data_IF_037211602558
#
_entry.id   IF_037211602558
#
_cell.length_a   1.000
_cell.length_b   1.000
_cell.length_c   1.000
_cell.angle_alpha   90.00
_cell.angle_beta   90.00
_cell.angle_gamma   90.00
#
_symmetry.space_group_name_H-M   'P 1'
#
loop_
_entity.id
_entity.type
_entity.pdbx_description
1 polymer ?
#
# COMPACT_ATOMS: atom_id res chain seq x y z
N UNK A 1 -10.08 -16.08 11.80
CA UNK A 1 -11.59 -15.04 12.07
C UNK A 1 -11.58 -14.33 13.23
N UNK A 2 -10.64 -13.00 13.16
CA UNK A 2 -10.94 -12.20 14.48
C UNK A 2 -10.50 -11.13 13.69
N UNK A 3 -10.49 -10.83 12.09
CA UNK A 3 -10.45 -9.63 11.36
C UNK A 3 -12.12 -9.58 11.38
N UNK A 4 -12.29 -8.37 11.89
CA UNK A 4 -13.76 -7.28 11.56
C UNK A 4 -13.78 -7.00 10.14
N UNK A 5 -12.61 -6.03 9.86
CA UNK A 5 -12.40 -5.16 8.41
C UNK A 5 -11.19 -4.90 9.17
N UNK A 6 -10.82 -4.59 7.27
CA UNK A 6 -9.51 -3.86 6.92
C UNK A 6 -9.67 -2.28 6.39
N UNK A 7 -8.82 -1.03 6.82
CA UNK A 7 -8.55 -0.27 6.35
C UNK A 7 -7.07 0.34 5.59
N UNK A 8 -6.50 0.38 3.99
CA UNK A 8 -5.96 0.43 3.44
C UNK A 8 -5.20 1.93 3.34
N UNK A 9 -4.70 2.49 3.34
CA UNK A 9 -4.33 3.97 3.09
C UNK A 9 -2.91 3.87 2.46
N UNK A 10 -2.54 4.80 1.19
CA UNK A 10 -1.80 4.21 0.31
C UNK A 10 -1.02 3.07 -0.30
N UNK A 11 -1.43 2.17 -0.08
CA UNK A 11 -1.63 0.73 0.21
C UNK A 11 -0.07 0.37 -0.61
N UNK A 12 0.86 -0.52 -0.27
CA UNK A 12 2.09 -0.47 -1.35
C UNK A 12 2.67 -2.29 -1.43
N UNK A 13 1.50 -2.92 -1.58
CA UNK A 13 2.15 -4.28 -1.50
C UNK A 13 2.75 -4.19 -3.28
N UNK A 14 3.85 -5.36 -3.25
CA UNK A 14 4.76 -5.86 -3.66
C UNK A 14 5.45 -4.88 -4.18
N UNK A 15 5.79 -3.39 -3.73
CA UNK A 15 6.68 -2.01 -3.80
C UNK A 15 7.98 -2.82 -4.28
N UNK A 16 8.38 -3.77 -3.71
CA UNK A 16 9.94 -4.14 -3.82
C UNK A 16 10.12 -4.42 -5.50
N UNK A 17 9.13 -4.78 -6.02
CA UNK A 17 9.45 -5.07 -7.34
C UNK A 17 8.86 -4.27 -8.58
N UNK A 18 7.63 -2.93 -8.00
CA UNK A 18 7.50 -2.14 -8.98
C UNK A 18 7.98 -0.65 -8.60
N UNK A 19 8.73 -0.30 -7.41
CA UNK A 19 9.26 0.56 -6.93
C UNK A 19 10.83 0.87 -7.07
N UNK A 20 11.60 -0.53 -7.75
CA UNK A 20 12.68 0.13 -7.98
C UNK A 20 13.03 -0.37 -9.68
N UNK A 21 13.80 0.24 -10.23
CA UNK A 21 14.45 -0.13 -11.62
C UNK A 21 15.58 -1.24 -11.32
N UNK A 22 14.90 -1.81 -12.70
CA UNK A 22 16.38 -3.00 -12.96
C UNK A 22 17.61 -3.10 -12.21
N UNK A 23 18.58 -1.67 -12.38
CA UNK A 23 20.14 -1.43 -11.64
C UNK A 23 19.85 -1.89 -10.27
N UNK A 24 19.05 -1.02 -9.52
CA UNK A 24 18.35 -1.02 -8.17
C UNK A 24 18.07 -2.78 -7.74
N UNK A 25 17.30 -2.78 -8.93
CA UNK A 25 17.41 -4.80 -8.02
C UNK A 25 18.51 -4.80 -8.08
N UNK A 26 19.43 -5.42 -9.34
CA UNK A 26 20.29 -5.87 -9.49
C UNK A 26 21.67 -5.48 -8.30
N UNK A 27 21.71 -4.27 -7.73
CA UNK A 27 22.28 -4.11 -6.64
C UNK A 27 22.07 -4.91 -5.54
N UNK A 28 20.53 -4.44 -5.12
CA UNK A 28 20.03 -5.36 -3.69
C UNK A 28 20.15 -7.46 -4.06
N UNK A 29 20.59 -7.68 -5.64
CA UNK A 29 20.70 -9.29 -5.94
C UNK A 29 21.79 -9.33 -5.09
N UNK A 30 23.12 -8.44 -5.28
CA UNK A 30 24.21 -9.10 -5.38
C UNK A 30 24.70 -9.24 -3.91
N UNK A 31 23.86 -8.35 -3.10
CA UNK A 31 23.96 -8.14 -1.53
C UNK A 31 24.16 -6.70 -1.20
N UNK A 32 24.06 -5.79 -2.23
CA UNK A 32 24.52 -4.14 -1.54
C UNK A 32 23.09 -3.55 -1.14
N UNK A 33 23.58 -2.53 -0.46
CA UNK A 33 22.76 -1.46 -0.09
C UNK A 33 21.67 -0.02 -1.23
N UNK A 34 20.93 -0.10 -1.69
CA UNK A 34 20.09 0.96 -2.08
C UNK A 34 19.75 2.16 -1.36
N UNK A 35 20.90 3.19 -1.91
CA UNK A 35 20.27 4.79 -1.06
C UNK A 35 19.19 5.77 -1.77
N UNK A 36 18.03 5.52 -1.64
CA UNK A 36 17.40 6.75 -1.98
C UNK A 36 16.98 8.15 -1.84
N UNK A 37 16.88 9.18 -2.65
CA UNK A 37 17.05 10.25 -1.79
C UNK A 37 15.70 10.53 -1.22
N UNK A 38 15.59 11.08 0.24
CA UNK A 38 14.65 10.69 1.17
C UNK A 38 13.52 12.22 0.89
N UNK A 39 12.46 12.55 0.55
CA UNK A 39 11.91 13.49 0.47
C UNK A 39 11.27 14.17 2.07
N UNK A 40 11.43 13.46 2.42
CA UNK A 40 10.94 13.15 4.87
C UNK A 40 12.34 13.73 5.80
N UNK A 41 13.97 13.43 5.01
CA UNK A 41 14.87 13.83 6.10
C UNK A 41 16.02 13.90 5.48
N UNK A 42 17.39 14.18 6.32
CA UNK A 42 18.13 14.67 5.31
C UNK A 42 19.29 13.79 5.00
N UNK A 43 18.96 12.77 5.31
CA UNK A 43 19.75 11.39 4.81
C UNK A 43 19.22 10.26 3.93
N UNK A 44 19.56 10.23 3.23
CA UNK A 44 19.19 9.19 2.20
C UNK A 44 18.36 7.97 2.83
N UNK A 45 16.90 7.65 2.20
CA UNK A 45 16.50 6.18 2.71
C UNK A 45 17.40 4.80 2.20
N UNK A 46 17.77 4.02 3.60
CA UNK A 46 18.27 2.80 3.12
C UNK A 46 17.38 1.62 2.58
N UNK A 47 17.42 0.56 1.58
CA UNK A 47 16.78 -0.50 0.88
C UNK A 47 18.05 -1.33 1.58
N UNK A 48 18.06 -2.36 2.07
CA UNK A 48 18.95 -3.44 2.93
C UNK A 48 19.01 -4.45 1.44
N UNK A 49 19.74 -5.67 0.93
CA UNK A 49 19.76 -6.40 0.35
C UNK A 49 18.73 -7.89 0.45
N UNK A 50 18.96 -7.69 2.42
CA UNK A 50 18.23 -8.96 3.00
C UNK A 50 16.97 -8.74 3.05
N UNK A 51 16.41 -7.35 3.08
CA UNK A 51 14.82 -6.94 3.45
C UNK A 51 14.13 -7.11 1.68
N UNK A 52 15.28 -6.94 1.15
CA UNK A 52 14.76 -6.88 -0.55
C UNK A 52 14.49 -8.45 -0.45
N UNK A 53 15.12 -9.42 -0.21
CA UNK A 53 15.60 -10.90 -0.98
C UNK A 53 14.36 -11.24 0.51
N UNK A 54 14.17 -10.98 1.40
CA UNK A 54 12.87 -11.67 2.00
C UNK A 54 11.92 -10.96 1.61
N UNK A 55 11.60 -9.89 1.59
CA UNK A 55 10.40 -8.93 0.85
C UNK A 55 9.54 -9.91 -0.92
N UNK A 56 10.85 -10.64 -1.30
CA UNK A 56 10.56 -10.96 -2.91
C UNK A 56 9.88 -12.16 -2.22
N UNK A 57 9.67 -12.89 -1.05
CA UNK A 57 9.12 -14.20 -0.68
C UNK A 57 7.84 -13.83 -0.23
N UNK A 58 7.26 -12.91 -0.36
CA UNK A 58 6.25 -11.93 0.11
C UNK A 58 5.06 -11.08 -0.61
N UNK A 59 5.31 -11.41 -2.36
CA UNK A 59 4.41 -11.16 -3.27
C UNK A 59 2.85 -11.42 -3.02
N UNK A 60 2.15 -10.65 -3.03
CA UNK A 60 0.88 -11.34 -3.04
C UNK A 60 -0.16 -10.58 -4.10
N UNK A 61 0.11 -9.83 -5.15
CA UNK A 61 -0.54 -9.11 -5.90
C UNK A 61 -0.48 -10.02 -7.28
N UNK A 62 0.38 -11.20 -7.14
CA UNK A 62 0.32 -12.77 -8.39
C UNK A 62 -0.57 -13.52 -8.40
N UNK A 63 -1.75 -13.46 -6.98
CA UNK A 63 -2.89 -14.25 -6.75
C UNK A 63 -3.65 -13.63 -5.84
N UNK A 64 -4.63 -14.65 -5.64
CA UNK A 64 -6.03 -14.26 -4.79
C UNK A 64 -5.48 -14.01 -3.25
N UNK A 65 -6.01 -13.06 -2.66
CA UNK A 65 -5.22 -12.80 -1.28
C UNK A 65 -6.66 -13.29 -0.47
N UNK A 66 -6.40 -14.07 0.47
CA UNK A 66 -7.67 -14.89 1.10
C UNK A 66 -8.05 -14.19 2.26
N UNK A 67 -8.34 -12.25 1.85
CA UNK A 67 -9.18 -11.50 2.88
C UNK A 67 -10.62 -11.49 2.19
N UNK A 68 -11.54 -11.99 3.31
CA UNK A 68 -12.71 -12.05 2.62
C UNK A 68 -13.67 -11.11 3.89
N UNK A 69 -13.01 -10.21 4.75
CA UNK A 69 -13.58 -9.67 5.71
C UNK A 69 -14.01 -7.97 4.84
N UNK A 70 -14.76 -7.15 5.31
CA UNK A 70 -15.21 -5.88 4.21
C UNK A 70 -13.25 -5.04 4.32
N UNK A 71 -13.50 -4.22 2.99
CA UNK A 71 -11.98 -3.37 3.12
C UNK A 71 -12.50 -2.30 2.21
N UNK A 72 -11.79 -1.21 2.79
CA UNK A 72 -11.96 -0.33 2.59
C UNK A 72 -10.53 0.95 1.90
N UNK A 73 -9.78 0.89 0.64
CA UNK A 73 -8.66 1.34 0.59
C UNK A 73 -8.72 2.71 0.22
N UNK A 74 -7.77 3.21 0.72
CA UNK A 74 -7.92 4.87 0.79
C UNK A 74 -6.64 5.62 -0.45
N UNK A 75 -6.57 6.12 -1.23
CA UNK A 75 -5.72 6.17 -2.32
C UNK A 75 -5.91 7.49 -2.76
N UNK A 76 -4.55 8.36 -2.97
CA UNK A 76 -4.52 9.92 -3.40
C UNK A 76 -4.08 9.38 -4.96
N UNK A 77 -4.28 10.19 -5.92
CA UNK A 77 -4.10 10.42 -7.28
C UNK A 77 -3.09 11.17 -7.41
N UNK A 78 -2.60 11.60 -6.46
CA UNK A 78 -1.27 12.83 -6.48
C UNK A 78 0.31 12.18 -5.63
N UNK A 79 -0.37 10.95 -5.77
CA UNK A 79 0.35 10.29 -4.47
C UNK A 79 1.69 9.76 -5.80
N UNK A 80 2.80 9.97 -4.94
CA UNK A 80 4.33 10.17 -5.89
C UNK A 80 4.99 9.05 -5.54
N UNK A 81 4.55 8.33 -4.26
CA UNK A 81 5.20 7.15 -4.03
C UNK A 81 4.65 5.95 -4.05
N UNK A 82 3.38 5.24 -4.18
CA UNK A 82 2.39 4.63 -4.53
C UNK A 82 1.71 4.91 -6.01
N UNK A 83 2.15 4.37 -6.94
CA UNK A 83 1.39 4.79 -8.58
C UNK A 83 -0.45 4.16 -7.40
N UNK A 84 -1.37 5.19 -7.93
CA UNK A 84 -2.83 4.91 -7.57
C UNK A 84 -3.47 3.88 -7.89
N UNK A 85 -2.91 3.01 -9.26
CA UNK A 85 -3.66 1.98 -10.10
C UNK A 85 -3.37 0.61 -9.09
N UNK A 86 -1.98 0.70 -8.54
CA UNK A 86 -1.89 -0.35 -6.85
C UNK A 86 -3.12 -0.62 -6.50
N UNK A 87 -4.12 0.61 -5.64
CA UNK A 87 -4.99 0.38 -5.45
C UNK A 87 -6.44 -0.58 -5.64
N UNK A 88 -6.78 -0.08 -6.95
CA UNK A 88 -7.48 -1.35 -7.85
C UNK A 88 -6.56 -2.21 -7.87
N UNK A 89 -5.52 -2.70 -8.00
CA UNK A 89 -4.94 -4.26 -8.67
C UNK A 89 -4.94 -4.78 -6.96
N UNK A 90 -4.86 -4.53 -5.91
CA UNK A 90 -4.93 -4.86 -4.60
C UNK A 90 -6.83 -4.87 -4.74
N UNK A 91 -7.58 -4.28 -4.88
CA UNK A 91 -8.62 -4.59 -4.90
C UNK A 91 -9.71 -6.05 -5.72
N UNK A 92 -8.71 -6.08 -6.80
CA UNK A 92 -8.76 -7.22 -7.51
C UNK A 92 -8.51 -8.21 -7.02
N UNK A 93 -7.76 -8.42 -6.35
CA UNK A 93 -7.10 -9.86 -5.82
C UNK A 93 -7.69 -10.08 -4.57
N UNK A 94 -8.46 -9.13 -3.80
CA UNK A 94 -8.88 -9.75 -2.56
C UNK A 94 -10.06 -10.77 -2.84
N UNK A 95 -10.37 -11.00 -1.98
CA UNK A 95 -11.59 -12.33 -2.18
C UNK A 95 -12.89 -11.83 -1.36
N UNK A 96 -12.54 -11.01 -1.45
CA UNK A 96 -14.07 -10.23 -0.45
C UNK A 96 -14.88 -9.52 -1.57
N UNK A 97 -16.20 -9.61 -1.51
CA UNK A 97 -16.97 -8.96 -2.16
C UNK A 97 -17.49 -7.83 -1.63
N UNK A 98 -16.65 -7.24 -0.81
CA UNK A 98 -17.12 -5.80 0.36
C UNK A 98 -15.81 -5.05 0.53
N UNK A 99 -15.16 -5.21 -0.94
CA UNK A 99 -14.63 -3.72 -1.19
C UNK A 99 -14.56 -2.71 -1.63
N UNK A 100 -14.21 -1.87 -1.17
CA UNK A 100 -14.33 0.16 -1.56
C UNK A 100 -12.90 1.02 -1.82
N UNK A 101 -12.90 0.98 -2.86
CA UNK A 101 -11.78 1.92 -3.41
C UNK A 101 -12.36 3.51 -3.35
N UNK A 102 -11.81 3.88 -2.87
CA UNK A 102 -11.69 6.05 -2.96
C UNK A 102 -10.68 6.29 -2.87
N UNK A 103 -10.86 7.00 -3.89
CA UNK A 103 -9.83 7.97 -4.85
C UNK A 103 -9.84 9.83 -4.75
N UNK A 104 -9.08 9.94 -3.68
CA UNK A 104 -8.76 11.75 -3.78
C UNK A 104 -7.97 12.17 -4.85
N UNK A 105 -8.60 12.63 -5.68
CA UNK A 105 -7.92 13.24 -6.92
C UNK A 105 -6.98 14.19 -6.55
N UNK A 106 -6.74 14.85 -6.12
CA UNK A 106 -6.16 15.47 -5.60
C UNK A 106 -5.07 15.05 -3.85
N UNK A 107 -5.33 14.11 -3.29
CA UNK A 107 -4.87 13.86 -2.61
C UNK A 107 -3.27 13.01 -2.85
N UNK A 108 -2.27 13.41 -1.93
CA UNK A 108 -0.98 12.91 -1.48
C UNK A 108 -0.62 11.28 -0.89
N UNK A 109 0.80 10.89 -1.11
CA UNK A 109 0.90 10.40 -0.45
C UNK A 109 0.43 10.13 1.15
N UNK A 110 0.43 10.91 1.47
CA UNK A 110 0.26 10.96 3.70
C UNK A 110 -1.16 11.10 3.17
N UNK A 111 -2.54 11.00 3.19
CA UNK A 111 -3.54 11.52 3.02
C UNK A 111 -3.48 11.97 4.43
N UNK A 112 -3.22 13.07 4.75
CA UNK A 112 -3.31 13.64 6.35
C UNK A 112 -3.94 14.49 6.21
N UNK A 113 -4.46 15.61 5.11
CA UNK A 113 -4.99 16.81 5.18
C UNK A 113 -6.46 16.75 6.40
N UNK A 114 -7.61 17.61 6.76
CA UNK A 114 -8.24 17.51 7.36
C UNK A 114 -9.62 16.10 6.88
N UNK A 115 -9.88 16.77 5.72
CA UNK A 115 -10.79 16.01 5.02
C UNK A 115 -10.33 14.79 4.58
N UNK A 116 -8.83 14.22 4.50
CA UNK A 116 -8.47 12.72 4.45
C UNK A 116 -8.37 12.08 5.69
N UNK A 117 -8.03 12.44 6.41
CA UNK A 117 -8.50 12.19 8.00
C UNK A 117 -10.03 12.03 8.31
N UNK A 118 -11.08 12.80 7.98
CA UNK A 118 -11.97 12.74 8.54
C UNK A 118 -13.17 11.31 7.30
N UNK A 119 -12.31 10.81 6.14
CA UNK A 119 -12.60 9.88 5.20
C UNK A 119 -11.86 8.50 5.86
N UNK A 120 -10.52 8.80 6.64
CA UNK A 120 -9.87 7.42 6.97
C UNK A 120 -10.90 7.39 8.35
N UNK A 121 -11.57 8.11 9.16
CA UNK A 121 -12.02 8.27 10.63
C UNK A 121 -13.89 7.17 10.05
N UNK A 122 -14.16 8.13 9.04
CA UNK A 122 -15.42 7.23 8.26
C UNK A 122 -15.46 6.17 7.96
N UNK A 123 -14.45 5.39 7.23
CA UNK A 123 -14.16 4.45 6.45
C UNK A 123 -13.72 3.07 8.11
N UNK A 124 -13.32 3.53 8.86
CA UNK A 124 -12.80 2.82 10.31
C UNK A 124 -14.28 2.84 11.02
N UNK A 125 -15.58 3.94 11.23
CA UNK A 125 -16.62 3.95 11.73
C UNK A 125 -17.12 2.61 11.37
N UNK A 126 -17.72 2.78 9.70
CA UNK A 126 -17.96 1.65 8.96
C UNK A 126 -17.93 0.51 8.97
N UNK A 127 -16.59 -0.07 9.52
CA UNK A 127 -16.28 -1.09 9.86
C UNK A 127 -16.28 -1.16 11.22
N UNK A 128 -16.88 -1.04 11.96
CA UNK A 128 -16.84 -0.85 13.79
C UNK A 128 -18.61 -0.96 13.94
N UNK A 129 -19.11 -0.10 12.98
CA UNK A 129 -21.15 -0.97 13.10
C UNK A 129 -21.19 -2.34 13.07
N UNK A 130 -22.59 -2.99 13.88
CA UNK A 130 -23.04 -4.29 13.29
C UNK A 130 -23.90 -4.06 12.28
N UNK A 131 -23.42 -5.29 11.59
CA UNK A 131 -24.60 -5.03 10.51
C UNK A 131 -26.39 -5.02 10.76
N UNK A 132 -26.80 -4.00 9.79
CA UNK A 132 -27.86 -4.00 10.25
C UNK A 132 -28.95 -4.99 9.69
#
# INVERSE_FOLDING_TARGET
DRLAGLVGIAAAPDFIDWGYDDAQKAQLARGETVLEDNPYGPEPTPTHAGFWADARQHLLLGAPIPITCPVTLLQGQRDAEVPWETALRLAERLDSDKVLVQLAKDGDHRLSRPQDLARLIAAVEELVQPPA
#
